data_IF_678227590430
#
_entry.id   IF_678227590430
#
_cell.length_a   1.000
_cell.length_b   1.000
_cell.length_c   1.000
_cell.angle_alpha   90.00
_cell.angle_beta   90.00
_cell.angle_gamma   90.00
#
_symmetry.space_group_name_H-M   'P 1'
#
loop_
_entity.id
_entity.type
_entity.pdbx_description
1 polymer ?
#
# COMPACT_ATOMS: atom_id res chain seq x y z
N UNK A 1 23.05 14.54 1.96
CA UNK A 1 22.94 13.30 0.98
C UNK A 1 22.24 12.86 -0.14
N UNK A 2 22.33 12.71 -1.18
CA UNK A 2 21.67 13.11 -2.12
C UNK A 2 20.88 11.21 -2.11
N UNK A 3 19.84 10.58 -1.62
CA UNK A 3 19.89 9.92 -1.97
C UNK A 3 18.95 9.12 -3.24
N UNK A 4 19.87 8.10 -4.02
CA UNK A 4 19.44 7.57 -5.29
C UNK A 4 18.24 7.00 -5.07
N UNK A 5 17.39 7.40 -5.80
CA UNK A 5 16.12 7.69 -6.10
C UNK A 5 15.80 6.02 -7.04
N UNK A 6 16.40 6.31 -7.62
CA UNK A 6 16.17 4.64 -8.67
C UNK A 6 16.12 3.62 -7.60
N UNK A 7 16.74 3.80 -6.65
CA UNK A 7 16.37 2.40 -5.38
C UNK A 7 14.46 2.66 -4.75
N UNK A 8 14.45 3.59 -5.34
CA UNK A 8 13.00 3.76 -4.29
C UNK A 8 11.83 2.99 -5.18
N UNK A 9 12.07 2.89 -6.08
CA UNK A 9 10.85 2.46 -6.86
C UNK A 9 11.56 1.50 -8.13
N UNK A 10 10.39 0.37 -8.11
CA UNK A 10 10.76 -0.53 -9.17
C UNK A 10 9.84 -0.09 -10.26
N UNK A 11 10.55 -0.05 -11.43
CA UNK A 11 9.12 0.13 -12.49
C UNK A 11 9.20 -0.78 -13.58
N UNK A 12 7.90 -1.04 -13.82
CA UNK A 12 7.39 -2.48 -14.27
C UNK A 12 6.81 -2.17 -15.45
N UNK A 13 6.57 -2.69 -17.09
CA UNK A 13 5.60 -2.36 -18.07
C UNK A 13 6.24 -0.81 -18.32
N UNK A 14 7.14 -0.22 -18.71
CA UNK A 14 7.45 1.16 -19.08
C UNK A 14 7.03 0.70 -20.62
N UNK A 15 6.03 1.74 -21.24
CA UNK A 15 6.23 1.68 -22.74
C UNK A 15 5.53 3.51 -23.16
N UNK A 16 5.39 2.80 -25.04
CA UNK A 16 5.14 3.80 -25.05
C UNK A 16 3.82 4.63 -25.03
N UNK A 17 2.49 3.08 -24.89
CA UNK A 17 1.65 3.40 -24.71
C UNK A 17 1.33 3.37 -23.50
N UNK A 18 1.96 4.05 -22.23
CA UNK A 18 1.64 4.14 -21.12
C UNK A 18 1.14 5.80 -20.88
N UNK A 19 -0.20 5.96 -20.24
CA UNK A 19 -1.10 6.85 -20.31
C UNK A 19 -1.30 7.16 -18.59
N UNK A 20 -1.45 6.45 -17.89
CA UNK A 20 -1.25 6.46 -16.21
C UNK A 20 -0.10 5.63 -15.47
N UNK A 21 0.50 6.02 -14.60
CA UNK A 21 0.61 5.02 -13.38
C UNK A 21 0.30 4.63 -12.45
N UNK A 22 0.16 3.42 -12.28
CA UNK A 22 0.15 2.88 -10.68
C UNK A 22 0.95 2.56 -9.98
N UNK A 23 0.98 3.65 -8.85
CA UNK A 23 2.44 3.91 -7.84
C UNK A 23 1.71 2.53 -7.06
N UNK A 24 2.11 1.65 -6.39
CA UNK A 24 1.60 0.71 -5.59
C UNK A 24 3.25 0.70 -4.13
N UNK A 25 2.53 0.51 -2.88
CA UNK A 25 3.09 0.67 -1.48
C UNK A 25 2.65 -0.93 -1.18
N UNK A 26 3.82 -1.60 -1.13
CA UNK A 26 3.39 -3.05 -0.76
C UNK A 26 3.21 -2.89 1.28
N UNK A 27 2.65 -3.88 1.81
CA UNK A 27 2.59 -3.81 2.60
C UNK A 27 3.64 -3.90 3.91
N UNK A 28 3.48 -4.22 4.92
CA UNK A 28 4.34 -4.07 6.48
C UNK A 28 5.32 -6.10 6.30
N UNK A 29 7.00 -6.02 6.04
CA UNK A 29 7.90 -6.98 5.46
C UNK A 29 7.14 -7.57 4.02
N UNK A 30 6.60 -6.54 3.37
CA UNK A 30 6.88 -6.94 2.01
C UNK A 30 7.92 -6.50 1.06
N UNK A 31 8.09 -7.44 0.03
CA UNK A 31 9.42 -6.37 -0.51
C UNK A 31 8.57 -6.23 -2.04
N UNK A 32 9.15 -5.33 -2.98
CA UNK A 32 8.69 -4.62 -4.03
C UNK A 32 7.99 -5.98 -5.37
N UNK A 33 9.16 -6.35 -5.43
CA UNK A 33 9.07 -7.70 -6.17
C UNK A 33 7.96 -8.67 -5.97
N UNK A 34 7.39 -8.70 -4.77
CA UNK A 34 6.10 -9.58 -4.62
C UNK A 34 5.12 -8.80 -5.46
N UNK A 35 4.91 -7.30 -5.60
CA UNK A 35 3.99 -6.83 -7.21
C UNK A 35 4.33 -7.32 -8.28
N UNK A 36 5.47 -7.72 -8.80
CA UNK A 36 6.25 -7.60 -9.99
C UNK A 36 5.05 -8.53 -11.27
N UNK A 37 4.28 -9.84 -10.30
CA UNK A 37 3.45 -10.10 -10.84
C UNK A 37 1.96 -9.52 -11.49
N UNK A 38 2.14 -8.78 -11.24
CA UNK A 38 0.80 -7.55 -11.62
C UNK A 38 0.88 -7.16 -12.46
N UNK A 39 1.48 -6.86 -13.17
CA UNK A 39 2.09 -6.62 -14.75
C UNK A 39 1.71 -7.99 -15.59
N UNK A 40 1.76 -8.68 -15.49
CA UNK A 40 0.85 -9.58 -16.49
C UNK A 40 -0.09 -9.84 -16.43
N UNK A 41 -1.19 -8.84 -15.54
CA UNK A 41 -2.75 -8.37 -15.97
C UNK A 41 -3.32 -7.38 -15.66
N UNK A 42 -2.20 -6.33 -15.52
CA UNK A 42 -2.37 -4.54 -15.92
C UNK A 42 -2.77 -4.66 -17.55
N UNK A 43 -3.64 -3.78 -17.75
CA UNK A 43 -3.58 -2.99 -19.13
C UNK A 43 -2.40 -2.51 -19.55
N UNK A 44 -2.17 -2.60 -20.95
CA UNK A 44 -0.91 -2.12 -21.38
C UNK A 44 -0.69 -0.19 -21.55
N UNK A 45 -1.81 0.46 -21.12
CA UNK A 45 -1.84 2.02 -21.14
C UNK A 45 -1.52 1.99 -19.49
N UNK A 46 -1.38 0.94 -18.58
CA UNK A 46 -1.06 1.22 -17.07
C UNK A 46 0.72 1.03 -17.17
N UNK A 47 1.35 1.65 -16.41
CA UNK A 47 2.69 1.72 -15.98
C UNK A 47 3.10 1.26 -14.53
N UNK A 48 3.04 -0.14 -14.00
CA UNK A 48 3.55 -0.24 -12.70
C UNK A 48 4.61 0.51 -11.74
N UNK A 49 4.59 1.06 -10.68
CA UNK A 49 5.36 1.85 -10.07
C UNK A 49 5.30 1.26 -8.69
N UNK A 50 6.42 0.33 -8.38
CA UNK A 50 6.40 0.04 -6.91
C UNK A 50 7.21 0.57 -6.19
N UNK A 51 6.86 0.84 -4.69
CA UNK A 51 7.81 1.50 -4.20
C UNK A 51 8.59 0.44 -2.87
N UNK A 52 9.92 0.34 -2.77
CA UNK A 52 11.12 -0.49 -2.57
C UNK A 52 11.44 0.52 -1.43
N UNK A 53 10.57 0.02 -0.01
CA UNK A 53 11.24 0.55 1.13
C UNK A 53 12.41 0.36 1.32
N UNK A 54 13.08 0.84 2.28
CA UNK A 54 14.46 0.49 3.27
C UNK A 54 14.29 -1.12 4.10
N UNK A 55 15.11 -1.45 4.18
CA UNK A 55 15.24 -2.99 4.64
C UNK A 55 14.47 -4.04 3.87
N UNK A 56 14.03 -3.61 2.91
CA UNK A 56 13.61 -4.94 2.10
C UNK A 56 14.01 -4.81 0.29
N UNK A 57 14.16 -6.12 -0.06
CA UNK A 57 14.61 -6.43 -1.45
C UNK A 57 16.08 -5.68 -1.47
N UNK A 58 16.17 -5.09 -2.78
CA UNK A 58 17.32 -4.22 -3.21
C UNK A 58 18.09 -3.64 -2.00
N UNK A 59 17.43 -3.39 -1.17
CA UNK A 59 17.60 -1.69 -0.12
C UNK A 59 17.71 -2.81 1.31
N UNK A 60 17.92 -4.35 1.40
CA UNK A 60 17.74 -5.14 2.39
C UNK A 60 18.64 -4.40 4.19
N UNK A 61 19.44 -3.79 3.10
CA UNK A 61 20.90 -3.56 4.20
C UNK A 61 20.68 -2.25 4.78
N UNK A 62 20.12 -1.41 4.15
CA UNK A 62 19.28 -0.39 4.88
C UNK A 62 18.56 -0.53 5.58
N UNK A 63 18.99 0.28 7.05
CA UNK A 63 18.06 0.64 8.31
C UNK A 63 16.50 0.95 7.98
N UNK A 64 15.23 0.25 8.14
CA UNK A 64 14.15 0.74 8.31
C UNK A 64 13.64 2.08 8.86
N UNK A 65 12.94 2.99 7.96
CA UNK A 65 12.74 3.88 9.11
C UNK A 65 11.72 3.22 10.37
N UNK A 66 11.72 4.07 11.29
CA UNK A 66 11.31 3.54 12.71
C UNK A 66 9.96 4.58 13.17
N UNK A 67 10.34 5.46 12.16
CA UNK A 67 9.23 7.11 12.50
C UNK A 67 8.47 7.48 10.97
N UNK A 68 6.96 7.99 11.24
CA UNK A 68 6.44 8.73 9.92
C UNK A 68 7.13 9.96 9.45
N UNK A 69 7.49 11.31 10.38
CA UNK A 69 7.78 11.95 9.73
C UNK A 69 9.49 11.31 8.30
N UNK A 70 10.33 11.08 9.13
CA UNK A 70 11.11 10.67 8.17
C UNK A 70 10.60 9.87 6.87
N UNK A 71 9.77 8.46 7.08
CA UNK A 71 9.68 7.65 6.23
C UNK A 71 8.89 8.76 5.02
N UNK A 72 7.69 9.78 5.57
CA UNK A 72 7.15 10.58 4.53
C UNK A 72 8.04 11.68 3.96
N UNK A 73 9.04 11.89 4.42
CA UNK A 73 9.67 13.08 3.52
C UNK A 73 10.29 12.28 2.60
N UNK A 74 11.28 11.24 2.83
CA UNK A 74 12.08 10.36 2.05
C UNK A 74 11.29 9.89 1.24
N UNK A 75 10.08 9.24 0.79
CA UNK A 75 8.89 8.86 0.55
C UNK A 75 8.59 9.73 -0.76
N UNK A 76 8.06 11.13 -0.14
CA UNK A 76 7.79 12.10 -0.91
C UNK A 76 8.57 12.91 -1.59
N UNK A 77 9.93 12.77 -1.21
CA UNK A 77 11.39 12.84 -2.32
C UNK A 77 11.46 12.27 -3.39
N UNK A 78 11.47 11.03 -3.14
CA UNK A 78 11.35 10.26 -4.32
C UNK A 78 10.29 10.02 -5.49
N UNK A 79 8.80 10.36 -4.74
CA UNK A 79 8.06 9.91 -5.54
C UNK A 79 8.00 11.65 -6.71
N UNK A 80 8.63 12.62 -6.01
CA UNK A 80 8.42 13.48 -7.02
C UNK A 80 8.09 13.52 -8.22
N UNK A 81 9.33 12.93 -8.77
CA UNK A 81 9.40 13.02 -10.31
C UNK A 81 8.26 12.30 -10.58
N UNK A 82 7.61 10.94 -9.94
CA UNK A 82 6.70 10.53 -10.51
C UNK A 82 5.11 11.11 -10.54
N UNK A 83 4.72 12.01 -9.44
CA UNK A 83 3.87 12.49 -9.15
C UNK A 83 2.90 13.71 -10.13
N UNK A 84 4.06 14.51 -10.84
CA UNK A 84 3.95 15.53 -11.53
C UNK A 84 3.12 15.11 -13.05
N UNK A 85 2.99 13.24 -13.48
CA UNK A 85 2.22 13.08 -14.50
C UNK A 85 0.77 12.44 -14.07
N UNK A 86 -0.08 12.14 -14.49
CA UNK A 86 -1.34 11.04 -14.31
C UNK A 86 -1.00 10.01 -13.69
N UNK A 87 -1.55 9.68 -12.40
CA UNK A 87 -1.19 8.57 -11.76
C UNK A 87 -2.28 8.32 -10.95
N UNK A 88 -2.76 6.74 -10.44
CA UNK A 88 -3.58 6.51 -9.15
C UNK A 88 -2.08 5.20 -8.46
N UNK A 89 -2.72 5.57 -7.05
CA UNK A 89 -2.49 5.18 -5.94
C UNK A 89 -2.60 4.10 -5.16
N UNK A 90 -2.12 2.88 -5.06
CA UNK A 90 -2.44 1.79 -4.53
C UNK A 90 -1.97 1.37 -3.06
N UNK A 91 -2.61 0.68 -1.71
CA UNK A 91 -1.95 0.42 -0.96
C UNK A 91 -2.48 -0.45 -0.40
N UNK A 92 -1.60 -1.42 0.64
CA UNK A 92 -2.36 -2.64 1.57
C UNK A 92 -1.62 -2.32 2.54
N UNK A 93 -2.67 -2.36 3.65
CA UNK A 93 -2.45 -2.47 5.09
C UNK A 93 -1.53 -1.17 5.19
N UNK A 94 0.17 -1.09 5.59
CA UNK A 94 0.67 -0.12 6.22
C UNK A 94 0.95 0.56 4.55
N UNK A 95 0.80 -0.05 3.81
CA UNK A 95 1.15 0.27 2.12
C UNK A 95 -0.24 1.34 1.89
N UNK A 96 -1.52 1.15 2.47
CA UNK A 96 -2.79 2.24 2.33
C UNK A 96 -2.29 3.26 3.06
N UNK A 97 -1.76 3.58 4.16
CA UNK A 97 -1.18 4.94 4.77
C UNK A 97 -0.45 5.47 4.04
N UNK A 98 0.22 4.94 3.60
CA UNK A 98 1.08 5.39 2.84
C UNK A 98 0.78 6.39 1.56
N UNK A 99 0.22 5.44 0.69
CA UNK A 99 -0.88 5.58 -0.32
C UNK A 99 -1.91 6.85 -0.18
N UNK A 100 -2.29 6.85 1.27
CA UNK A 100 -3.45 7.80 1.63
C UNK A 100 -2.65 9.38 2.06
N UNK A 101 -1.02 9.44 2.51
CA UNK A 101 -0.48 10.31 2.86
C UNK A 101 0.13 11.01 1.75
N UNK A 102 0.80 9.96 0.81
CA UNK A 102 0.64 10.65 -0.69
C UNK A 102 0.11 10.85 -1.73
N UNK A 103 -1.13 10.88 -1.42
CA UNK A 103 -2.47 11.66 -1.87
C UNK A 103 -2.49 13.09 -1.53
N UNK A 104 -2.32 12.93 -0.61
CA UNK A 104 -2.77 14.10 0.38
C UNK A 104 -1.59 15.48 0.07
N UNK A 105 -0.37 14.75 0.18
CA UNK A 105 0.71 15.35 -0.51
C UNK A 105 0.57 15.70 -1.86
N UNK A 106 0.00 14.44 -2.61
CA UNK A 106 0.05 14.93 -4.42
C UNK A 106 -1.26 16.20 -4.42
N UNK A 107 -2.16 16.02 -4.10
CA UNK A 107 -3.65 16.81 -4.03
C UNK A 107 -2.97 18.38 -3.62
N UNK A 108 -2.08 18.49 -2.95
CA UNK A 108 -1.35 20.23 -2.74
C UNK A 108 -0.54 20.53 -3.99
N UNK A 109 0.58 19.54 -3.99
CA UNK A 109 1.86 20.11 -5.08
C UNK A 109 1.35 19.65 -6.47
N UNK A 110 0.94 18.42 -6.38
CA UNK A 110 0.41 18.58 -7.89
C UNK A 110 -1.06 18.08 -8.32
N UNK A 111 -1.64 19.08 -8.25
CA UNK A 111 -3.22 19.62 -8.25
C UNK A 111 -3.86 18.64 -9.47
N UNK A 112 -5.18 17.89 -9.43
CA UNK A 112 -5.72 17.01 -10.37
C UNK A 112 -4.49 15.82 -11.08
N UNK A 113 -3.20 15.64 -11.10
CA UNK A 113 -2.63 14.27 -11.36
C UNK A 113 -2.85 12.91 -10.27
N UNK A 114 -3.49 12.91 -9.26
CA UNK A 114 -3.95 11.95 -8.60
C UNK A 114 -5.47 11.07 -9.26
N UNK A 115 -5.68 10.39 -10.09
CA UNK A 115 -6.96 10.59 -10.46
C UNK A 115 -7.64 8.99 -10.06
N UNK A 116 -6.95 8.65 -9.03
CA UNK A 116 -7.90 7.37 -8.07
C UNK A 116 -7.10 7.13 -6.70
N UNK A 117 -7.60 6.73 -5.65
CA UNK A 117 -6.79 5.86 -4.16
C UNK A 117 -7.42 4.72 -4.38
N UNK A 118 -6.62 3.70 -4.12
CA UNK A 118 -7.16 2.12 -3.79
C UNK A 118 -6.72 2.07 -2.26
N UNK A 119 -7.39 1.58 -1.86
CA UNK A 119 -6.84 1.15 -0.21
C UNK A 119 -7.24 0.18 0.39
N UNK A 120 -6.83 -1.22 0.80
CA UNK A 120 -6.60 -2.53 0.54
C UNK A 120 -6.83 -3.06 2.00
N UNK A 121 -6.97 -3.61 2.68
CA UNK A 121 -7.07 -4.13 4.11
C UNK A 121 -6.21 -2.90 5.42
N UNK A 122 -7.10 -2.23 4.89
CA UNK A 122 -6.81 -1.04 5.92
C UNK A 122 -7.60 -0.23 6.67
N UNK A 123 -7.66 -0.23 8.13
CA UNK A 123 -8.74 1.00 8.92
C UNK A 123 -8.75 1.67 8.49
N UNK A 124 -9.64 3.00 7.97
CA UNK A 124 -9.89 4.00 7.97
C UNK A 124 -9.01 4.80 9.06
N UNK A 125 -9.19 6.00 8.50
CA UNK A 125 -7.96 7.10 9.63
C UNK A 125 -8.25 7.18 10.78
N UNK A 126 -9.60 7.78 11.09
CA UNK A 126 -10.49 7.59 12.28
C UNK A 126 -10.57 6.32 13.22
N UNK A 127 -10.63 5.47 12.77
CA UNK A 127 -10.10 4.01 13.47
C UNK A 127 -9.23 3.81 14.28
N UNK A 128 -9.39 3.52 15.87
CA UNK A 128 -8.18 3.44 16.52
C UNK A 128 -7.41 2.28 16.02
N UNK A 129 -6.44 1.74 16.73
CA UNK A 129 -5.60 0.67 16.57
C UNK A 129 -6.64 0.03 17.03
N UNK A 130 -5.98 -1.41 16.87
CA UNK A 130 -6.73 -2.84 17.75
C UNK A 130 -5.67 -3.11 18.74
N UNK A 131 -6.02 -3.31 19.97
CA UNK A 131 -5.26 -4.02 21.33
C UNK A 131 -5.49 -5.16 21.95
N UNK A 132 -4.59 -5.81 22.14
CA UNK A 132 -2.63 -5.00 22.16
C UNK A 132 -2.11 -5.07 20.86
N UNK A 133 -1.35 -4.36 20.88
CA UNK A 133 -0.67 -3.90 19.36
C UNK A 133 0.64 -4.98 19.28
N UNK A 134 -0.07 -5.41 17.97
CA UNK A 134 1.00 -6.51 17.39
C UNK A 134 2.76 -6.58 17.59
N UNK A 135 2.63 -5.35 17.14
CA UNK A 135 3.96 -4.92 17.16
C UNK A 135 4.81 -4.96 18.53
N UNK A 136 4.07 -5.01 19.85
CA UNK A 136 4.27 -5.20 21.23
C UNK A 136 4.48 -6.60 22.22
N UNK A 137 3.92 -7.61 21.26
CA UNK A 137 3.70 -9.30 21.57
C UNK A 137 4.97 -9.56 22.20
N UNK A 138 4.90 -10.62 23.09
CA UNK A 138 6.31 -11.22 22.75
C UNK A 138 5.87 -12.18 21.53
N UNK A 139 7.51 -12.94 21.73
CA UNK A 139 7.82 -12.89 20.25
C UNK A 139 6.27 -14.69 19.26
N UNK A 140 6.29 -15.24 20.55
CA UNK A 140 5.27 -16.42 20.41
C UNK A 140 4.37 -16.17 20.25
N UNK A 141 3.76 -15.06 21.06
CA UNK A 141 2.26 -14.58 20.41
C UNK A 141 2.29 -13.23 19.33
N UNK A 142 3.47 -13.30 18.88
CA UNK A 142 3.21 -12.51 17.93
C UNK A 142 3.28 -13.25 16.47
N UNK A 143 4.39 -14.65 16.24
CA UNK A 143 3.99 -15.73 15.83
C UNK A 143 2.46 -16.05 15.66
N UNK A 144 1.83 -16.37 16.61
CA UNK A 144 0.69 -17.14 16.47
C UNK A 144 -0.21 -15.74 15.70
N UNK A 145 -0.17 -14.52 16.29
CA UNK A 145 -1.20 -13.49 15.96
C UNK A 145 -1.14 -13.54 14.24
N UNK A 146 -0.10 -13.34 13.67
CA UNK A 146 0.04 -13.17 12.38
C UNK A 146 0.05 -14.92 11.70
N UNK A 147 0.23 -15.50 12.08
CA UNK A 147 -0.80 -17.07 11.50
C UNK A 147 -2.36 -16.78 11.52
N UNK A 148 -2.85 -16.15 12.24
CA UNK A 148 -4.53 -15.93 12.75
C UNK A 148 -4.81 -14.66 11.63
N UNK A 149 -3.58 -14.34 11.29
CA UNK A 149 -4.09 -13.09 10.14
C UNK A 149 -4.27 -14.01 8.66
N UNK A 150 -3.52 -15.00 8.87
CA UNK A 150 -4.03 -15.89 8.05
C UNK A 150 -2.24 -15.94 6.74
N UNK A 151 -1.21 -15.23 7.18
CA UNK A 151 -0.11 -15.19 6.81
C UNK A 151 0.57 -16.87 6.55
N UNK A 152 0.95 -17.31 5.67
CA UNK A 152 1.16 -18.64 5.36
C UNK A 152 2.93 -19.40 5.84
N UNK A 153 2.62 -20.64 6.80
CA UNK A 153 3.88 -20.69 7.34
C UNK A 153 5.36 -21.05 6.19
N UNK A 154 4.69 -21.13 5.24
CA UNK A 154 5.27 -21.31 3.95
C UNK A 154 6.13 -20.52 3.25
N UNK A 155 5.48 -19.31 3.67
CA UNK A 155 5.80 -18.18 2.86
C UNK A 155 7.03 -17.63 3.56
N UNK A 156 6.84 -18.17 5.10
CA UNK A 156 8.07 -17.62 6.22
C UNK A 156 9.56 -17.36 5.53
N UNK A 157 10.88 -17.32 5.87
CA UNK A 157 12.02 -17.83 5.41
C UNK A 157 11.79 -18.59 6.69
N UNK A 158 13.20 -20.02 6.01
CA UNK A 158 13.41 -21.44 6.40
C UNK A 158 14.63 -21.11 7.83
N UNK A 159 15.46 -20.38 7.15
CA UNK A 159 16.91 -20.18 7.91
C UNK A 159 16.52 -19.30 9.37
N UNK A 160 17.27 -19.31 10.15
CA UNK A 160 16.67 -18.85 11.44
C UNK A 160 16.96 -17.10 11.72
N UNK A 161 18.44 -17.05 10.94
CA UNK A 161 18.68 -15.67 10.77
C UNK A 161 17.80 -14.96 10.02
N UNK A 162 17.39 -15.40 8.34
CA UNK A 162 16.19 -14.55 7.41
C UNK A 162 14.91 -14.32 8.31
N UNK A 163 14.65 -15.84 9.32
CA UNK A 163 13.00 -15.42 9.85
C UNK A 163 13.47 -14.49 10.79
N UNK A 164 14.49 -14.21 11.55
CA UNK A 164 14.29 -12.97 12.70
C UNK A 164 14.32 -11.61 11.94
N UNK A 165 15.19 -11.54 11.07
CA UNK A 165 15.66 -10.25 10.09
C UNK A 165 13.43 -10.06 8.94
N UNK A 166 13.03 -11.11 8.86
CA UNK A 166 11.79 -10.88 8.45
C UNK A 166 11.03 -10.14 9.96
N UNK A 167 10.83 -10.85 11.01
CA UNK A 167 10.55 -11.04 11.65
C UNK A 167 10.27 -9.14 12.26
N UNK A 168 11.94 -8.80 12.85
CA UNK A 168 12.03 -7.79 12.65
C UNK A 168 11.48 -6.46 12.06
N UNK A 169 11.48 -6.72 10.88
CA UNK A 169 11.16 -6.09 9.20
C UNK A 169 9.40 -5.76 9.52
N UNK A 170 8.73 -7.22 9.90
CA UNK A 170 7.37 -7.25 10.23
C UNK A 170 6.98 -6.20 11.01
N UNK A 171 7.63 -6.44 12.27
CA UNK A 171 7.47 -5.53 13.71
C UNK A 171 7.48 -4.02 13.55
N UNK A 172 8.77 -3.52 12.60
CA UNK A 172 8.82 -2.38 12.65
C UNK A 172 7.64 -1.75 11.49
N UNK A 173 7.39 -2.59 10.14
CA UNK A 173 6.19 -1.82 9.66
C UNK A 173 4.53 -2.09 10.47
N UNK A 174 4.70 -2.94 11.28
CA UNK A 174 3.21 -2.86 12.54
C UNK A 174 3.49 -1.84 13.30
N UNK A 175 4.42 -1.35 13.56
CA UNK A 175 4.47 -0.57 14.60
C UNK A 175 4.79 0.83 14.56
N UNK A 176 4.95 0.93 12.62
CA UNK A 176 4.58 2.36 12.45
C UNK A 176 3.18 2.46 11.75
N UNK A 177 2.53 1.01 11.39
CA UNK A 177 1.26 1.32 11.21
C UNK A 177 0.17 1.27 12.05
N UNK A 178 0.61 1.00 13.69
CA UNK A 178 -0.11 1.03 14.77
C UNK A 178 0.25 1.84 15.19
N UNK A 179 0.83 2.71 14.91
CA UNK A 179 1.07 4.30 15.67
C UNK A 179 0.78 5.61 14.65
N UNK A 180 0.68 5.44 13.32
CA UNK A 180 0.04 6.25 12.96
C UNK A 180 -1.94 7.01 12.90
N UNK A 181 -1.43 8.10 13.20
CA UNK A 181 -2.29 8.62 13.10
C UNK A 181 -2.72 10.35 12.17
N UNK A 182 -4.26 10.59 11.85
CA UNK A 182 -4.35 11.26 10.90
C UNK A 182 -3.87 12.79 11.53
N UNK A 183 -3.32 13.71 11.17
CA UNK A 183 -3.27 14.89 11.48
C UNK A 183 -3.80 16.12 11.01
N UNK A 184 -4.65 15.74 9.53
CA UNK A 184 -4.92 16.52 9.10
C UNK A 184 -6.59 16.42 9.24
N UNK A 185 -7.28 17.40 8.63
CA UNK A 185 -8.02 17.61 8.45
C UNK A 185 -8.59 18.01 6.80
N UNK A 186 -9.86 17.23 6.48
CA UNK A 186 -10.64 17.70 5.02
C UNK A 186 -10.47 16.28 4.60
N UNK A 187 -11.53 15.92 3.45
CA UNK A 187 -11.58 15.00 2.86
C UNK A 187 -10.71 15.49 1.67
N UNK A 188 -9.96 14.22 0.94
CA UNK A 188 -9.30 14.12 -0.71
C UNK A 188 -10.38 14.60 -2.17
N UNK A 189 -10.06 14.92 -2.88
CA UNK A 189 -10.93 15.38 -3.97
C UNK A 189 -10.73 14.48 -5.13
N UNK A 190 -10.72 13.35 -4.55
CA UNK A 190 -10.42 12.20 -5.61
C UNK A 190 -11.17 11.45 -5.66
N UNK A 191 -11.63 10.05 -6.36
CA UNK A 191 -12.30 8.87 -6.42
C UNK A 191 -11.55 7.83 -5.26
N UNK A 192 -11.72 7.29 -4.18
CA UNK A 192 -11.77 5.90 -3.43
C UNK A 192 -12.28 4.64 -3.96
N UNK A 193 -11.58 3.91 -3.75
CA UNK A 193 -12.07 2.49 -3.37
C UNK A 193 -11.33 1.49 -2.46
N UNK A 194 -12.14 1.08 -1.61
CA UNK A 194 -11.33 0.20 -0.44
C UNK A 194 -11.44 -1.38 -0.76
N UNK A 195 -10.63 -1.93 -0.33
CA UNK A 195 -10.79 -3.60 -0.96
C UNK A 195 -10.38 -4.10 0.99
N UNK A 196 -11.64 -5.10 1.15
CA UNK A 196 -11.82 -5.84 1.98
C UNK A 196 -11.45 -7.41 1.91
N UNK A 197 -11.20 -7.92 2.72
CA UNK A 197 -11.09 -9.70 2.74
C UNK A 197 -12.56 -9.90 3.47
N UNK A 198 -13.32 -11.11 3.12
CA UNK A 198 -14.77 -11.42 3.99
C UNK A 198 -14.15 -11.50 5.59
N UNK A 199 -12.98 -12.50 5.60
CA UNK A 199 -12.33 -12.93 6.90
C UNK A 199 -11.13 -12.54 7.38
N UNK A 200 -10.91 -11.09 7.01
CA UNK A 200 -9.97 -10.04 7.41
C UNK A 200 -10.54 -9.47 8.98
N UNK A 201 -9.93 -9.70 9.90
CA UNK A 201 -10.37 -9.14 11.39
C UNK A 201 -9.86 -7.75 11.23
N UNK A 202 -8.54 -7.44 10.95
CA UNK A 202 -8.21 -6.07 11.11
C UNK A 202 -8.70 -5.20 10.37
N UNK A 203 -9.11 -5.27 9.04
CA UNK A 203 -10.06 -4.19 8.04
C UNK A 203 -11.65 -5.15 8.16
N UNK A 204 -12.51 -5.29 8.67
CA UNK A 204 -13.77 -5.14 8.41
C UNK A 204 -14.46 -4.99 7.89
N UNK A 205 -15.61 -5.28 6.88
CA UNK A 205 -16.29 -4.27 6.01
C UNK A 205 -16.73 -2.61 6.78
N UNK A 206 -17.39 -3.20 8.48
CA UNK A 206 -17.32 -1.67 8.68
C UNK A 206 -15.97 -0.56 9.10
N UNK A 207 -14.74 -1.08 9.20
CA UNK A 207 -13.85 -0.19 9.41
C UNK A 207 -13.45 0.33 7.67
N UNK A 208 -13.84 -0.33 7.02
CA UNK A 208 -13.42 0.10 5.67
C UNK A 208 -15.17 0.87 5.16
N UNK A 209 -15.66 0.70 5.57
CA UNK A 209 -16.83 1.47 4.94
C UNK A 209 -16.28 2.86 5.42
N UNK A 210 -15.55 3.54 6.59
CA UNK A 210 -15.34 4.61 7.31
C UNK A 210 -14.58 5.20 6.42
N UNK A 211 -14.05 4.83 5.31
CA UNK A 211 -13.21 5.29 4.25
C UNK A 211 -13.46 6.27 3.36
N UNK A 212 -15.41 6.16 3.32
CA UNK A 212 -15.99 7.27 2.51
C UNK A 212 -16.12 8.60 3.12
N UNK A 213 -16.19 8.78 4.49
CA UNK A 213 -15.35 10.05 5.00
C UNK A 213 -14.76 11.15 4.41
N UNK A 214 -13.45 10.04 4.05
CA UNK A 214 -11.93 10.30 3.69
C UNK A 214 -12.28 11.08 2.29
N UNK A 215 -12.92 10.69 1.44
CA UNK A 215 -13.20 11.44 0.03
C UNK A 215 -14.19 12.10 -0.08
N UNK A 216 -14.41 13.36 -0.90
CA UNK A 216 -15.33 14.08 -1.29
C UNK A 216 -15.98 14.01 -2.84
N UNK A 217 -15.27 12.86 -3.24
CA UNK A 217 -15.70 12.13 -4.91
C UNK A 217 -16.39 10.85 -4.18
N UNK A 218 -16.30 9.79 -5.43
CA UNK A 218 -16.88 8.32 -5.57
C UNK A 218 -16.17 7.77 -4.43
N UNK A 219 -17.10 6.95 -3.84
CA UNK A 219 -16.50 5.78 -2.93
C UNK A 219 -16.96 4.64 -3.62
N UNK A 220 -16.23 3.41 -3.76
CA UNK A 220 -17.06 2.18 -3.71
C UNK A 220 -16.00 1.40 -2.89
N UNK A 221 -16.52 0.48 -2.35
CA UNK A 221 -16.42 -0.81 -1.38
C UNK A 221 -16.57 -2.42 -1.84
N UNK A 222 -15.38 -3.06 -2.20
CA UNK A 222 -15.83 -4.05 -2.73
C UNK A 222 -15.09 -5.27 -1.41
N UNK A 223 -15.69 -6.07 -1.41
CA UNK A 223 -15.33 -7.64 -0.38
C UNK A 223 -14.80 -8.06 -1.86
N UNK A 224 -14.01 -8.85 -1.30
CA UNK A 224 -12.92 -10.05 -1.58
C UNK A 224 -13.17 -10.96 -0.48
N UNK A 225 -13.12 -12.47 -1.29
CA UNK A 225 -12.89 -13.69 -0.05
C UNK A 225 -11.49 -13.86 0.33
N UNK A 226 -11.25 -14.76 1.35
CA UNK A 226 -10.57 -14.89 1.94
C UNK A 226 -10.24 -13.85 3.20
N UNK A 227 -8.74 -13.79 4.09
CA UNK A 227 -8.28 -13.31 5.13
C UNK A 227 -7.46 -12.10 4.68
N UNK A 228 -6.51 -11.53 5.63
CA UNK A 228 -5.76 -10.30 5.62
C UNK A 228 -5.05 -10.42 4.43
N UNK A 229 -4.53 -11.29 3.93
CA UNK A 229 -3.87 -11.48 2.94
C UNK A 229 -4.29 -12.21 1.56
N UNK A 230 -5.77 -11.37 1.53
CA UNK A 230 -6.14 -11.85 0.20
C UNK A 230 -5.91 -11.47 -1.40
N UNK A 231 -4.82 -9.65 -0.87
CA UNK A 231 -4.03 -9.33 -2.06
C UNK A 231 -3.12 -10.52 -2.75
N UNK A 232 -2.96 -11.28 -2.33
CA UNK A 232 -1.80 -12.61 -2.89
C UNK A 232 -2.96 -13.89 -3.47
N UNK A 233 -4.01 -13.81 -2.81
CA UNK A 233 -5.00 -14.72 -3.67
C UNK A 233 -6.37 -14.62 -4.39
N UNK A 234 -6.38 -12.81 -4.28
CA UNK A 234 -7.35 -12.41 -5.11
C UNK A 234 -6.70 -11.65 -6.35
N UNK A 235 -5.62 -11.46 -5.95
CA UNK A 235 -4.98 -10.71 -7.13
C UNK A 235 -5.61 -10.53 -8.69
N UNK A 236 -5.91 -11.21 -9.27
CA UNK A 236 -6.74 -11.37 -10.64
C UNK A 236 -8.08 -10.30 -9.92
N UNK A 237 -9.15 -10.59 -8.93
CA UNK A 237 -10.09 -10.09 -8.84
C UNK A 237 -10.02 -8.30 -8.42
N UNK A 238 -9.05 -7.88 -7.77
CA UNK A 238 -8.30 -6.45 -7.78
C UNK A 238 -7.66 -6.07 -8.93
N UNK A 239 -7.08 -6.76 -9.87
CA UNK A 239 -6.47 -5.87 -10.98
C UNK A 239 -7.46 -6.00 -12.04
N UNK A 240 -8.95 -6.53 -12.16
CA UNK A 240 -9.63 -6.33 -12.82
C UNK A 240 -10.58 -5.02 -12.47
N UNK A 241 -10.81 -4.88 -11.17
CA UNK A 241 -10.97 -3.73 -10.67
C UNK A 241 -10.60 -2.48 -11.41
N UNK A 242 -9.03 -2.29 -10.57
CA UNK A 242 -7.93 -1.15 -10.96
C UNK A 242 -7.99 -1.12 -12.16
N UNK A 243 -8.03 -2.45 -13.48
CA UNK A 243 -8.33 -2.07 -15.39
C UNK A 243 -9.13 -1.34 -15.42
N UNK A 244 -10.29 -1.50 -14.79
CA UNK A 244 -11.38 -0.82 -15.12
C UNK A 244 -12.01 0.62 -14.67
N UNK A 245 -11.18 1.13 -13.29
CA UNK A 245 -11.43 2.33 -13.04
C UNK A 245 -10.18 3.24 -13.77
N UNK A 246 -9.00 2.65 -14.14
CA UNK A 246 -7.84 3.42 -14.86
C UNK A 246 -8.38 3.40 -16.35
N UNK A 247 -9.14 2.28 -16.57
CA UNK A 247 -9.15 2.41 -18.30
C UNK A 247 -10.48 3.24 -18.35
N UNK A 248 -11.51 3.62 -18.17
CA UNK A 248 -12.33 4.59 -17.79
C UNK A 248 -11.91 6.18 -17.92
N UNK A 249 -10.59 6.11 -16.99
CA UNK A 249 -10.25 7.75 -16.93
C UNK A 249 -8.91 7.61 -18.05
N UNK A 250 -8.63 6.62 -18.80
CA UNK A 250 -7.91 6.65 -20.35
C UNK A 250 -8.47 7.24 -21.28
N UNK A 251 -9.94 6.78 -21.35
CA UNK A 251 -10.82 7.21 -22.32
C UNK A 251 -11.48 8.45 -22.12
N UNK A 252 -11.23 9.07 -21.19
CA UNK A 252 -12.29 10.24 -20.81
C UNK A 252 -10.97 11.58 -21.19
N UNK A 253 -10.25 11.31 -21.61
CA UNK A 253 -8.87 12.44 -22.31
C UNK A 253 -9.14 12.50 -23.47
N UNK A 254 -10.24 12.58 -24.29
CA UNK A 254 -10.69 13.30 -25.61
C UNK A 254 -11.14 14.74 -25.58
#
# INVERSE_FOLDING_TARGET
MYTDTRQWTLVINSGQATRIRLICFPQAGAAAEQLRVWSNSLADHIELVVINLPGHGPRRDEAPYDNWPSLLQNTFAALDPWLGEPHALFGHGLGALLAYETCKYAQERFPRQTRHLFVSGCRSPDSLPRRPLLHSLPIEAFREAILTLGASPLEMPRGQSDLQSYERLLRNGLKLFETWYDTSSGSLDIPLTAFYGSEDPLATAKHMLNWREFTGREFELIEVAGNHFFIKSQRQRLLQVINTHLGLLAEHRI
#
